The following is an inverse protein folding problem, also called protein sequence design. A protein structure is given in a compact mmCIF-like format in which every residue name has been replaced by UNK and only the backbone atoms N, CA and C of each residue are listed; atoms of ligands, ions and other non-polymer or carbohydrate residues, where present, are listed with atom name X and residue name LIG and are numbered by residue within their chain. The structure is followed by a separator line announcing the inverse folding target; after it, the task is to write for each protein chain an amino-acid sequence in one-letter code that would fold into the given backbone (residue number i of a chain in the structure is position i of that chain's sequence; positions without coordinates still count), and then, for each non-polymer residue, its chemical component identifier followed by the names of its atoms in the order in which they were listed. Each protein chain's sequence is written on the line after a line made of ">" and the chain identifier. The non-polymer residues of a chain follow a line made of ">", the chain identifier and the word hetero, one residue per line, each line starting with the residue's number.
data_IF_942821957871
#
_entry.id   IF_942821957871
#
_cell.length_a   1.000
_cell.length_b   1.000
_cell.length_c   1.000
_cell.angle_alpha   90.00
_cell.angle_beta   90.00
_cell.angle_gamma   90.00
#
_symmetry.space_group_name_H-M   'P 1'
#
loop_
_entity.id
_entity.type
_entity.pdbx_description
1 polymer ?
#
# COMPACT_ATOMS: atom_id res chain seq x y z
N UNK A 1 -1.86 -12.52 0.86
CA UNK A 1 -3.10 -11.58 1.42
C UNK A 1 -3.63 -10.94 -0.32
N UNK A 2 -4.75 -11.18 -0.27
CA UNK A 2 -5.87 -9.72 -1.36
C UNK A 2 -6.88 -9.69 -0.26
N UNK A 3 -7.40 -8.76 0.07
CA UNK A 3 -8.30 -7.52 0.69
C UNK A 3 -9.41 -7.99 -0.35
N UNK A 4 -10.29 -8.90 0.62
CA UNK A 4 -11.89 -8.62 0.30
C UNK A 4 -12.71 -7.84 0.65
N UNK A 5 -13.06 -6.90 -0.47
CA UNK A 5 -13.62 -5.70 0.01
C UNK A 5 -15.06 -6.10 -0.22
N UNK A 6 -15.38 -5.72 1.32
CA UNK A 6 -17.16 -6.00 1.34
C UNK A 6 -17.45 -4.90 0.70
N UNK A 7 -19.01 -4.63 0.54
CA UNK A 7 -19.86 -3.92 -0.24
C UNK A 7 -20.21 -3.19 1.21
N UNK A 8 -19.89 -1.86 1.20
CA UNK A 8 -20.41 -1.24 2.52
C UNK A 8 -21.79 0.03 1.83
N UNK A 9 -22.99 -0.11 2.02
CA UNK A 9 -24.02 1.27 2.03
C UNK A 9 -23.47 2.95 1.74
N UNK A 10 -23.54 3.52 0.98
CA UNK A 10 -23.07 4.60 1.28
C UNK A 10 -22.99 5.97 2.40
N UNK A 11 -24.30 5.17 3.06
CA UNK A 11 -24.81 6.03 4.48
C UNK A 11 -24.16 5.24 5.78
N UNK A 12 -23.60 3.96 5.70
CA UNK A 12 -22.65 3.58 6.38
C UNK A 12 -20.90 3.94 6.41
N UNK A 13 -20.54 4.67 4.89
CA UNK A 13 -19.26 4.75 4.75
C UNK A 13 -18.95 5.93 5.91
N UNK A 14 -17.93 5.89 6.55
CA UNK A 14 -17.11 6.90 7.23
C UNK A 14 -16.17 7.91 7.10
N UNK A 15 -15.21 7.35 6.29
CA UNK A 15 -14.63 7.99 5.09
C UNK A 15 -13.70 7.52 3.65
N UNK A 16 -13.92 8.31 2.79
CA UNK A 16 -12.99 7.90 2.20
C UNK A 16 -11.98 8.63 1.63
N UNK A 17 -10.81 7.45 1.20
CA UNK A 17 -9.33 8.00 0.48
C UNK A 17 -9.18 7.84 -0.35
N UNK A 18 -9.04 8.95 -1.08
CA UNK A 18 -8.11 9.06 -2.65
C UNK A 18 -6.97 8.82 -2.27
N UNK A 19 -6.96 7.74 -3.32
CA UNK A 19 -4.98 7.15 -3.64
C UNK A 19 -5.06 7.59 -4.68
N UNK A 20 -3.91 7.53 -5.30
CA UNK A 20 -3.00 8.36 -6.40
C UNK A 20 -1.64 7.92 -7.08
N UNK A 21 -1.59 6.86 -7.79
CA UNK A 21 0.09 6.59 -7.46
C UNK A 21 0.65 7.59 -8.84
N UNK A 22 1.56 7.91 -8.90
CA UNK A 22 2.74 8.88 -9.32
C UNK A 22 4.34 8.00 -9.90
N UNK A 23 4.92 8.58 -10.85
CA UNK A 23 6.54 7.64 -11.22
C UNK A 23 7.19 9.18 -11.24
N UNK A 24 8.32 8.73 -10.31
CA UNK A 24 9.35 9.90 -10.28
C UNK A 24 9.66 10.40 -11.57
N UNK A 25 9.75 9.89 -12.10
CA UNK A 25 10.45 10.53 -13.90
C UNK A 25 9.27 9.86 -14.94
N UNK A 26 9.21 10.93 -16.27
CA UNK A 26 8.48 10.08 -17.72
C UNK A 26 9.55 9.46 -17.83
N UNK A 27 11.05 8.96 -17.81
CA UNK A 27 11.96 7.98 -18.51
C UNK A 27 11.93 7.14 -17.58
N UNK A 28 12.55 5.99 -17.81
CA UNK A 28 13.07 4.75 -16.98
C UNK A 28 14.82 4.09 -17.92
N UNK A 29 15.58 4.72 -17.88
CA UNK A 29 16.98 4.46 -18.52
C UNK A 29 16.75 2.84 -18.63
N UNK A 30 17.19 1.96 -19.23
CA UNK A 30 17.51 0.68 -19.28
C UNK A 30 19.51 0.59 -19.49
N UNK A 31 19.89 1.97 -19.22
CA UNK A 31 21.46 1.76 -19.16
C UNK A 31 21.87 2.37 -18.08
N UNK A 32 23.14 1.40 -16.92
CA UNK A 32 23.62 2.24 -16.43
C UNK A 32 24.51 3.35 -17.02
N UNK A 33 24.77 4.78 -16.20
CA UNK A 33 25.44 5.55 -16.63
C UNK A 33 26.16 5.20 -16.72
N UNK A 34 27.59 5.54 -17.44
CA UNK A 34 29.00 5.27 -17.57
C UNK A 34 29.66 5.69 -16.62
N UNK A 35 29.37 7.38 -16.16
CA UNK A 35 29.85 7.93 -15.05
C UNK A 35 30.16 7.17 -13.62
N UNK A 36 29.30 6.42 -13.32
CA UNK A 36 29.37 5.86 -12.08
C UNK A 36 28.69 6.64 -10.96
N UNK A 37 27.95 7.96 -11.60
CA UNK A 37 26.53 8.28 -10.94
C UNK A 37 25.65 7.87 -10.97
N UNK A 38 25.22 6.86 -9.67
CA UNK A 38 24.15 6.34 -9.46
C UNK A 38 22.59 7.16 -9.72
N UNK A 39 21.75 7.13 -10.79
CA UNK A 39 20.90 8.44 -10.64
C UNK A 39 20.28 8.64 -9.75
N UNK A 40 19.56 9.13 -9.14
CA UNK A 40 18.22 9.01 -8.51
C UNK A 40 17.32 7.74 -8.54
N UNK A 41 16.96 6.61 -7.87
CA UNK A 41 16.54 5.50 -8.37
C UNK A 41 15.10 5.97 -8.47
N UNK A 42 14.59 5.58 -9.64
CA UNK A 42 12.94 5.34 -10.16
C UNK A 42 11.88 4.97 -8.94
N UNK A 43 11.11 5.74 -9.12
CA UNK A 43 10.47 5.78 -7.28
C UNK A 43 8.74 5.58 -8.36
N UNK A 44 8.76 4.59 -7.12
CA UNK A 44 6.72 4.26 -7.53
C UNK A 44 6.48 5.48 -5.85
N UNK A 45 5.50 6.35 -6.43
CA UNK A 45 4.88 7.16 -5.04
C UNK A 45 3.16 7.51 -4.81
N UNK A 46 2.94 7.17 -4.31
CA UNK A 46 1.40 6.13 -3.83
C UNK A 46 0.88 7.68 -2.74
N UNK A 47 0.17 8.45 -2.96
CA UNK A 47 -0.26 9.58 -2.30
C UNK A 47 -1.69 9.13 -1.85
N UNK A 48 -1.57 9.40 -0.38
CA UNK A 48 -3.34 9.12 0.21
C UNK A 48 -3.71 10.45 0.72
N UNK A 49 -4.57 10.91 0.21
CA UNK A 49 -5.39 12.39 0.97
C UNK A 49 -7.06 11.58 1.44
N UNK A 50 -7.54 12.77 2.26
CA UNK A 50 -8.96 12.27 2.85
C UNK A 50 -9.44 12.72 1.69
N UNK A 51 -10.36 12.13 1.02
CA UNK A 51 -11.13 13.23 0.08
C UNK A 51 -13.11 13.33 0.83
N UNK A 52 -13.35 11.93 1.63
CA UNK A 52 -14.30 12.51 2.16
C UNK A 52 -14.56 12.12 3.57
N UNK A 53 -15.06 12.64 4.76
CA UNK A 53 -14.75 12.35 5.83
C UNK A 53 -16.18 12.97 6.77
N UNK A 54 -16.53 11.59 7.59
CA UNK A 54 -18.16 11.81 8.61
C UNK A 54 -16.72 12.86 10.15
N UNK A 55 -15.52 13.29 9.95
CA UNK A 55 -14.72 13.60 10.85
C UNK A 55 -13.78 14.57 9.94
N UNK A 56 -13.82 16.12 9.48
CA UNK A 56 -13.41 16.40 8.20
C UNK A 56 -11.90 17.09 9.23
N UNK A 57 -11.91 17.16 10.10
CA UNK A 57 -10.57 17.99 11.19
C UNK A 57 -9.64 16.36 11.77
N UNK A 58 -10.38 15.55 11.53
CA UNK A 58 -9.59 14.28 12.15
C UNK A 58 -8.80 13.57 11.43
N UNK A 59 -7.66 13.54 11.65
CA UNK A 59 -6.70 12.36 10.98
C UNK A 59 -7.08 10.77 10.99
N UNK A 60 -6.55 9.87 9.92
CA UNK A 60 -7.36 8.67 10.21
C UNK A 60 -5.88 7.45 9.75
N UNK A 61 -5.46 6.85 11.04
CA UNK A 61 -4.83 6.03 11.41
C UNK A 61 -5.29 4.39 10.49
N UNK A 62 -4.49 4.05 9.29
CA UNK A 62 -4.63 2.78 8.90
C UNK A 62 -3.23 1.93 9.33
N UNK A 63 -3.91 0.70 8.84
CA UNK A 63 -2.62 -0.48 8.98
C UNK A 63 -2.69 -0.76 7.81
N UNK A 64 -0.91 -1.08 7.17
CA UNK A 64 -0.72 -1.20 5.89
C UNK A 64 -0.31 -2.43 5.10
N UNK A 65 0.44 -3.86 6.44
CA UNK A 65 0.57 -4.61 6.09
C UNK A 65 -0.40 -5.42 5.41
N UNK A 66 0.29 -5.92 4.08
CA UNK A 66 0.32 -6.64 2.95
C UNK A 66 -0.79 -6.19 2.25
N UNK A 67 -0.65 -4.84 2.20
CA UNK A 67 -1.81 -3.78 1.25
C UNK A 67 -0.82 -3.27 0.65
N UNK A 68 -0.90 -2.25 -0.81
CA UNK A 68 0.18 -1.49 -1.43
C UNK A 68 1.56 -0.40 -0.76
N UNK A 69 0.46 0.05 0.50
CA UNK A 69 0.88 1.08 1.11
C UNK A 69 1.79 0.33 2.32
N UNK A 70 2.88 -0.88 2.26
CA UNK A 70 3.13 -1.29 3.28
C UNK A 70 4.45 -1.18 2.89
N UNK A 71 5.57 -0.65 3.78
CA UNK A 71 6.80 0.07 3.50
C UNK A 71 7.82 -1.27 2.56
N UNK A 72 8.27 -0.94 1.43
CA UNK A 72 8.75 -1.80 0.39
C UNK A 72 10.51 -2.10 1.36
N UNK A 73 10.60 -3.42 1.23
CA UNK A 73 12.17 -3.70 1.45
C UNK A 73 12.98 -3.07 0.89
N UNK A 74 14.04 -2.33 0.97
CA UNK A 74 15.20 -1.87 -0.02
C UNK A 74 15.85 -3.08 -0.71
N UNK A 75 16.58 -4.07 -0.17
CA UNK A 75 16.58 -5.36 -0.10
C UNK A 75 16.44 -6.06 -1.40
N UNK A 76 14.48 -5.73 -1.93
CA UNK A 76 13.95 -6.50 -2.66
C UNK A 76 13.84 -7.53 -2.65
N UNK A 77 13.89 -8.23 -1.25
CA UNK A 77 13.51 -9.41 -0.59
C UNK A 77 11.63 -9.36 -0.72
N UNK A 78 10.76 -10.45 -0.01
CA UNK A 78 9.59 -10.58 -0.14
C UNK A 78 8.84 -9.36 0.63
N UNK A 79 8.50 -8.43 -0.06
CA UNK A 79 7.83 -6.70 0.44
C UNK A 79 6.70 -7.15 -1.23
N UNK A 80 6.04 -5.54 -0.63
CA UNK A 80 4.82 -5.73 -1.05
C UNK A 80 4.69 -5.49 -2.72
N UNK A 81 5.46 -5.15 -3.67
CA UNK A 81 5.49 -5.13 -5.12
C UNK A 81 5.40 -6.47 -5.36
N UNK A 82 6.84 -7.70 -4.69
CA UNK A 82 6.77 -8.68 -4.99
C UNK A 82 5.87 -9.38 -4.88
N UNK A 83 4.79 -9.02 -4.13
CA UNK A 83 2.95 -9.76 -4.25
C UNK A 83 1.93 -9.18 -5.24
N UNK A 84 2.53 -8.38 -6.05
CA UNK A 84 2.20 -8.21 -7.38
C UNK A 84 0.62 -7.20 -6.81
N UNK A 85 1.08 -6.15 -5.90
CA UNK A 85 0.49 -4.84 -5.36
C UNK A 85 0.59 -3.87 -6.48
N UNK A 86 1.10 -4.11 -7.48
CA UNK A 86 1.68 -3.02 -8.79
C UNK A 86 2.04 -3.76 -9.91
N UNK A 87 1.59 -3.25 -11.01
CA UNK A 87 1.90 -3.66 -12.42
C UNK A 87 2.08 -2.52 -13.65
N UNK A 88 2.87 -3.33 -14.72
CA UNK A 88 3.43 -2.66 -15.45
C UNK A 88 2.73 -2.94 -16.76
N UNK A 89 1.96 -2.11 -17.54
CA UNK A 89 1.75 -2.53 -18.78
C UNK A 89 1.62 -1.76 -20.12
N UNK A 90 2.26 -2.34 -21.05
CA UNK A 90 2.28 -1.85 -22.22
C UNK A 90 1.23 -0.88 -22.79
N UNK A 91 1.18 0.46 -23.28
CA UNK A 91 0.13 1.27 -23.56
C UNK A 91 -0.31 1.09 -25.28
N UNK A 92 0.28 0.50 -26.22
CA UNK A 92 0.51 -0.15 -27.18
C UNK A 92 -0.21 -1.41 -27.25
N UNK A 93 0.65 -2.52 -26.38
CA UNK A 93 -0.64 -3.67 -26.41
C UNK A 93 -0.64 -3.69 -24.87
N UNK A 94 -1.68 -3.90 -24.42
CA UNK A 94 -2.12 -4.23 -22.92
C UNK A 94 -2.02 -5.63 -22.52
N UNK A 95 -1.72 -6.53 -23.66
CA UNK A 95 -1.61 -8.03 -23.21
C UNK A 95 0.15 -8.27 -22.87
N UNK A 96 0.79 -7.14 -23.10
CA UNK A 96 1.86 -7.73 -22.38
C UNK A 96 2.10 -6.68 -21.04
N UNK A 97 2.84 -7.08 -20.35
CA UNK A 97 2.92 -6.90 -18.76
C UNK A 97 4.23 -7.09 -18.20
N UNK A 98 4.73 -6.39 -17.57
CA UNK A 98 5.43 -6.66 -16.94
C UNK A 98 5.24 -6.90 -15.22
N UNK A 99 5.62 -8.09 -14.35
CA UNK A 99 5.31 -8.45 -13.26
C UNK A 99 6.44 -8.12 -12.67
N UNK A 100 5.83 -7.34 -11.62
CA UNK A 100 6.89 -6.74 -10.35
C UNK A 100 6.77 -7.91 -9.49
N UNK A 101 6.03 -9.09 -9.49
CA UNK A 101 6.06 -10.67 -9.11
C UNK A 101 4.55 -10.64 -8.59
N UNK A 102 4.29 -12.22 -7.99
CA UNK A 102 3.19 -12.58 -7.49
C UNK A 102 2.97 -13.25 -6.63
N UNK A 103 4.62 -13.35 -5.16
CA UNK A 103 4.49 -14.22 -4.58
C UNK A 103 3.19 -13.83 -3.43
N UNK A 104 2.72 -15.13 -3.20
CA UNK A 104 1.85 -15.39 -1.72
C UNK A 104 2.69 -15.73 -0.59
N UNK A 105 3.00 -14.92 0.08
CA UNK A 105 3.79 -15.44 1.25
C UNK A 105 2.32 -16.12 2.62
N UNK A 106 2.87 -17.32 2.39
CA UNK A 106 2.18 -18.00 4.01
C UNK A 106 3.01 -18.03 5.19
N UNK A 107 2.34 -17.35 5.93
CA UNK A 107 3.48 -16.86 7.29
C UNK A 107 2.34 -17.54 8.51
N UNK A 108 3.49 -18.14 8.93
CA UNK A 108 3.18 -18.55 10.40
C UNK A 108 2.71 -18.15 11.13
N UNK A 109 1.51 -18.13 12.09
CA UNK A 109 0.86 -17.12 13.36
C UNK A 109 2.07 -17.19 14.12
N UNK A 110 2.55 -16.07 14.60
CA UNK A 110 3.77 -16.37 15.95
C UNK A 110 2.39 -16.14 17.43
N UNK A 111 2.94 -17.26 17.98
CA UNK A 111 2.25 -17.44 18.80
C UNK A 111 2.22 -16.26 20.00
N UNK A 112 3.01 -16.03 20.03
CA UNK A 112 3.23 -14.60 21.29
C UNK A 112 3.80 -13.06 20.58
N UNK A 113 3.21 -12.93 19.85
CA UNK A 113 2.50 -11.74 18.94
C UNK A 113 2.19 -10.67 20.19
N UNK A 114 2.64 -9.42 20.06
CA UNK A 114 2.28 -8.09 21.53
C UNK A 114 0.93 -7.99 21.07
N UNK A 115 0.04 -7.88 21.86
CA UNK A 115 -1.63 -7.61 22.02
C UNK A 115 -1.89 -5.77 21.42
N UNK A 116 -0.31 -5.09 21.77
CA UNK A 116 -0.82 -3.74 20.77
C UNK A 116 -0.40 -4.03 19.89
N UNK A 117 -0.87 -3.50 18.64
CA UNK A 117 -0.79 -3.06 17.31
C UNK A 117 0.67 -2.47 17.02
N UNK A 118 1.05 -1.58 17.87
CA UNK A 118 2.09 -0.67 17.86
C UNK A 118 3.48 -1.28 17.94
N UNK A 119 3.47 -2.44 18.56
CA UNK A 119 4.63 -3.39 19.41
C UNK A 119 4.58 -4.77 18.56
N UNK A 120 4.04 -4.91 17.32
CA UNK A 120 4.13 -6.28 16.42
C UNK A 120 5.11 -5.26 15.39
N UNK A 121 5.95 -6.59 15.60
CA UNK A 121 7.46 -6.39 14.63
C UNK A 121 6.65 -6.41 12.77
N UNK A 122 5.90 -6.84 12.37
CA UNK A 122 5.39 -7.09 11.34
C UNK A 122 4.52 -6.35 10.73
N UNK A 123 3.81 -5.37 12.30
CA UNK A 123 2.28 -4.22 11.62
C UNK A 123 2.83 -3.05 11.43
N UNK A 124 2.23 -2.60 10.41
CA UNK A 124 3.28 -1.05 9.96
C UNK A 124 1.65 -0.20 10.04
N UNK A 125 1.90 1.09 10.73
CA UNK A 125 0.58 1.63 10.72
C UNK A 125 1.52 2.97 10.26
N UNK A 126 -0.15 4.03 9.23
CA UNK A 126 0.32 5.25 8.43
C UNK A 126 -0.70 5.86 9.12
N UNK A 127 -0.41 7.02 9.17
CA UNK A 127 -1.57 8.07 9.45
C UNK A 127 -1.55 8.73 8.21
N UNK A 128 -3.04 9.02 7.82
CA UNK A 128 -3.46 9.70 6.73
C UNK A 128 -4.15 10.98 7.44
N UNK A 129 -3.21 12.47 7.38
CA UNK A 129 -3.25 14.29 7.70
C UNK A 129 -4.90 14.22 7.60
N UNK A 130 -5.60 14.86 8.53
CA UNK A 130 -6.95 15.16 8.09
C UNK A 130 -6.85 16.54 7.28
N UNK A 131 -5.79 17.41 6.91
CA UNK A 131 -5.52 18.11 5.76
C UNK A 131 -4.26 17.83 5.15
N UNK A 132 -4.32 17.90 3.56
CA UNK A 132 -2.79 17.41 2.86
C UNK A 132 -2.91 15.83 2.52
N UNK A 133 -1.51 15.50 2.21
CA UNK A 133 -1.19 14.19 1.78
C UNK A 133 -0.50 13.52 2.05
N UNK A 134 -0.32 12.14 2.67
CA UNK A 134 0.69 11.59 2.85
C UNK A 134 1.00 10.58 1.98
N UNK A 135 2.67 10.42 1.47
CA UNK A 135 2.90 9.58 0.40
C UNK A 135 3.55 8.31 0.89
N UNK A 136 3.59 7.21 0.12
CA UNK A 136 4.10 5.94 0.26
C UNK A 136 5.23 6.18 -0.60
N UNK A 137 6.41 5.69 -0.81
CA UNK A 137 7.42 5.57 -1.82
C UNK A 137 8.06 4.17 -1.57
N UNK A 138 7.76 3.87 -2.77
CA UNK A 138 8.97 2.69 -3.51
C UNK A 138 10.12 2.43 -4.25
N UNK A 139 11.18 2.46 -4.23
CA UNK A 139 12.35 2.16 -5.03
C UNK A 139 11.81 0.83 -6.03
N UNK A 140 12.02 1.69 -7.38
CA UNK A 140 11.53 0.38 -8.37
C UNK A 140 12.43 0.99 -9.39
N UNK A 141 14.55 0.65 -8.95
CA UNK A 141 15.08 0.57 -10.05
C UNK A 141 14.74 -0.26 -11.20
N UNK A 142 15.48 -0.13 -12.27
CA UNK A 142 15.68 -1.14 -13.48
C UNK A 142 15.64 -2.46 -13.06
N UNK A 143 16.63 -3.15 -12.00
CA UNK A 143 16.93 -4.28 -12.37
C UNK A 143 15.90 -5.36 -10.85
N UNK A 144 14.71 -4.54 -10.47
CA UNK A 144 13.55 -4.50 -9.61
C UNK A 144 12.50 -4.79 -10.25
N UNK A 145 12.47 -3.95 -11.33
CA UNK A 145 11.31 -3.59 -12.46
C UNK A 145 11.61 -5.31 -12.97
N UNK A 146 12.47 -6.21 -13.38
CA UNK A 146 13.04 -7.03 -14.49
C UNK A 146 12.98 -8.26 -13.41
N UNK A 147 13.39 -7.82 -11.84
CA UNK A 147 13.74 -9.36 -10.90
C UNK A 147 12.55 -10.16 -11.34
N UNK A 148 11.33 -9.94 -11.49
CA UNK A 148 10.23 -11.95 -11.68
C UNK A 148 10.06 -11.47 -12.80
N UNK A 149 10.18 -10.98 -13.92
CA UNK A 149 9.51 -11.11 -15.11
C UNK A 149 10.60 -11.95 -16.21
N UNK A 150 9.82 -12.85 -16.35
CA UNK A 150 10.42 -14.41 -17.20
C UNK A 150 10.19 -14.00 -18.64
N UNK A 151 9.81 -13.10 -19.36
CA UNK A 151 9.62 -12.85 -20.88
C UNK A 151 9.56 -11.53 -21.33
N UNK A 152 10.33 -10.54 -20.74
CA UNK A 152 10.97 -9.30 -21.53
C UNK A 152 12.12 -9.06 -20.32
N UNK A 153 12.99 -8.58 -21.49
CA UNK A 153 14.37 -7.41 -20.94
C UNK A 153 13.92 -6.68 -21.05
N UNK A 154 15.14 -5.97 -20.48
CA UNK A 154 15.27 -4.09 -20.55
C UNK A 154 15.43 -3.59 -21.53
N UNK A 155 16.29 -4.69 -22.60
CA UNK A 155 16.25 -4.35 -24.43
C UNK A 155 14.91 -4.34 -25.03
N UNK A 156 14.25 -5.49 -24.66
CA UNK A 156 12.36 -5.59 -25.22
C UNK A 156 11.95 -4.73 -25.37
N UNK A 157 12.02 -3.89 -23.81
CA UNK A 157 10.77 -2.69 -24.19
C UNK A 157 11.84 -1.08 -24.33
N UNK A 158 12.92 -0.89 -24.95
CA UNK A 158 13.06 0.13 -25.06
C UNK A 158 12.78 1.06 -26.38
N UNK A 159 11.81 2.66 -25.85
CA UNK A 159 11.25 3.20 -26.83
C UNK A 159 10.06 3.07 -26.45
N UNK A 160 9.46 2.14 -25.46
CA UNK A 160 8.19 1.38 -25.30
C UNK A 160 7.57 2.55 -23.96
N UNK A 161 6.26 2.86 -24.30
CA UNK A 161 5.23 3.47 -23.13
C UNK A 161 5.01 2.08 -22.32
N UNK A 162 4.74 2.66 -21.25
CA UNK A 162 4.41 1.87 -20.10
C UNK A 162 3.47 2.42 -19.23
N UNK A 163 2.18 2.06 -18.56
CA UNK A 163 1.21 2.86 -17.65
C UNK A 163 1.61 1.53 -16.17
N UNK A 164 1.50 2.14 -15.32
CA UNK A 164 1.32 2.00 -13.80
C UNK A 164 0.14 0.99 -13.78
N UNK A 165 -0.16 0.61 -12.37
CA UNK A 165 -1.47 0.02 -12.84
C UNK A 165 -1.23 -0.48 -11.05
N UNK A 166 -1.90 -0.30 -10.12
CA UNK A 166 -2.25 -0.39 -8.85
C UNK A 166 -3.13 -1.85 -8.96
N UNK A 167 -3.24 -2.80 -8.20
CA UNK A 167 -3.92 -3.89 -8.02
C UNK A 167 -4.97 -3.67 -6.98
N UNK A 168 -6.16 -3.42 -7.40
CA UNK A 168 -7.62 -3.20 -6.25
C UNK A 168 -7.50 -3.93 -5.22
N UNK A 169 -7.66 -5.64 -5.54
CA UNK A 169 -7.20 -5.92 -4.36
C UNK A 169 -6.15 -5.69 -3.19
N UNK A 170 -5.32 -5.32 -3.32
CA UNK A 170 -4.31 -4.17 -1.97
C UNK A 170 -4.17 -3.09 -1.91
N UNK A 171 -5.55 -2.49 -2.56
CA UNK A 171 -5.53 -1.01 -2.58
C UNK A 171 -6.75 -1.18 -1.19
N UNK A 172 -6.24 -0.78 -0.32
CA UNK A 172 -7.05 -1.14 1.18
C UNK A 172 -6.58 -1.12 2.24
N UNK A 173 -7.41 -1.54 3.71
CA UNK A 173 -6.39 -1.48 4.69
C UNK A 173 -7.36 -2.85 5.68
N UNK A 174 -6.61 -3.50 6.69
CA UNK A 174 -7.37 -4.83 7.66
C UNK A 174 -7.73 -3.97 8.67
N UNK A 175 -7.29 -2.39 9.05
CA UNK A 175 -7.64 -2.47 10.56
C UNK A 175 -7.17 -0.39 10.43
N UNK A 176 -8.44 -0.11 10.91
CA UNK A 176 -8.06 1.59 10.77
C UNK A 176 -9.18 2.19 12.37
N UNK A 177 -8.56 3.41 12.52
CA UNK A 177 -9.05 4.02 13.10
C UNK A 177 -8.77 5.73 13.49
N UNK A 178 -9.95 6.58 14.06
CA UNK A 178 -9.86 7.85 14.05
C UNK A 178 -8.33 8.75 14.79
N UNK A 179 -7.38 9.29 14.76
CA UNK A 179 -6.85 10.43 15.02
C UNK A 179 -5.21 9.42 14.65
N UNK A 180 -4.63 11.11 14.64
CA UNK A 180 -3.04 10.56 14.06
C UNK A 180 -2.07 9.67 15.47
N UNK A 181 -1.08 8.49 15.03
CA UNK A 181 -0.13 8.07 15.70
C UNK A 181 0.85 9.15 16.74
N UNK A 182 1.03 9.61 16.39
CA UNK A 182 1.64 11.04 17.02
C UNK A 182 0.90 12.23 17.96
N UNK A 183 -0.47 11.86 17.69
CA UNK A 183 -1.36 12.73 18.07
C UNK A 183 -2.21 11.77 19.33
N UNK A 184 -3.83 11.73 18.81
CA UNK A 184 -4.86 11.41 20.01
C UNK A 184 -4.31 9.90 19.94
N UNK A 185 -3.52 9.26 19.48
CA UNK A 185 -3.05 7.83 19.35
C UNK A 185 -2.27 7.57 20.35
N UNK A 186 -1.13 8.14 20.60
CA UNK A 186 0.39 8.46 21.27
C UNK A 186 0.20 7.15 22.10
N UNK A 187 -0.82 7.86 23.53
CA UNK A 187 -1.10 7.27 24.58
C UNK A 187 -2.01 5.88 24.55
N UNK A 188 -2.60 5.67 23.74
CA UNK A 188 -3.30 4.87 22.86
C UNK A 188 -2.99 3.17 22.97
N UNK A 189 -3.48 2.22 23.54
CA UNK A 189 -2.81 1.02 22.22
C UNK A 189 -3.86 0.35 21.38
N UNK A 190 -3.51 -0.26 20.41
CA UNK A 190 -4.31 -0.06 19.45
C UNK A 190 -3.97 -1.81 19.44
N UNK A 191 -5.82 -2.82 20.00
CA UNK A 191 -5.98 -3.76 19.33
C UNK A 191 -6.15 -4.22 18.12
N UNK A 192 -5.35 -5.41 17.92
CA UNK A 192 -5.93 -6.13 16.64
C UNK A 192 -6.83 -6.85 16.32
N UNK A 193 -8.01 -6.59 16.79
CA UNK A 193 -9.05 -6.30 16.26
C UNK A 193 -9.65 -5.45 15.83
N UNK A 194 -11.37 -5.54 15.19
CA UNK A 194 -12.03 -4.05 15.02
C UNK A 194 -12.84 -4.84 14.67
N UNK A 195 -13.61 -3.70 14.40
CA UNK A 195 -15.75 -4.05 14.27
C UNK A 195 -15.49 -5.13 12.73
N UNK A 196 -16.65 -6.13 13.01
CA UNK A 196 -17.00 -6.93 11.61
C UNK A 196 -15.86 -7.99 11.87
N UNK A 197 -15.27 -8.06 12.72
CA UNK A 197 -14.24 -9.17 12.97
C UNK A 197 -15.20 -10.43 13.69
N UNK A 198 -14.68 -11.30 13.12
CA UNK A 198 -15.28 -12.84 13.78
C UNK A 198 -14.71 -13.15 14.55
N UNK A 199 -15.48 -13.19 16.17
CA UNK A 199 -15.49 -13.95 17.02
C UNK A 199 -14.26 -14.61 17.42
N UNK A 200 -15.03 -15.87 16.53
CA UNK A 200 -14.26 -17.43 16.60
C UNK A 200 -12.61 -17.20 16.50
N UNK A 201 -12.02 -16.16 15.78
CA UNK A 201 -10.85 -16.19 14.75
C UNK A 201 -9.56 -15.71 16.41
N UNK A 202 -10.05 -14.79 17.27
CA UNK A 202 -9.76 -14.48 17.99
C UNK A 202 -10.18 -13.86 19.22
N UNK A 203 -10.20 -14.91 20.65
CA UNK A 203 -10.87 -13.76 21.99
C UNK A 203 -11.13 -12.67 22.56
N UNK A 204 -12.43 -12.15 22.79
CA UNK A 204 -12.41 -10.92 23.59
C UNK A 204 -11.70 -10.82 24.51
N UNK A 205 -11.03 -10.23 24.98
CA UNK A 205 -9.67 -9.93 25.82
C UNK A 205 -11.10 -8.62 26.42
N UNK A 206 -11.48 -8.40 27.62
CA UNK A 206 -11.77 -7.10 27.88
C UNK A 206 -10.23 -5.95 27.79
N UNK A 207 -11.19 -5.10 27.12
CA UNK A 207 -10.01 -3.91 27.17
C UNK A 207 -10.41 -3.07 27.52
N UNK A 208 -10.02 -2.53 28.31
CA UNK A 208 -10.21 -0.77 28.86
C UNK A 208 -9.86 0.35 28.73
N UNK A 209 -10.41 1.45 28.92
CA UNK A 209 -10.51 2.85 28.09
C UNK A 209 -9.04 3.41 27.63
N UNK A 210 -7.80 2.54 28.02
CA UNK A 210 -6.34 2.70 27.26
C UNK A 210 -6.19 2.03 26.22
N UNK A 211 -7.50 1.27 25.44
CA UNK A 211 -7.37 0.37 24.00
C UNK A 211 -8.65 1.34 23.13
N UNK A 212 -8.06 1.22 22.02
CA UNK A 212 -8.89 1.52 20.79
C UNK A 212 -9.18 0.19 19.98
N UNK A 213 -10.27 -0.27 19.81
CA UNK A 213 -10.74 -1.20 18.72
C UNK A 213 -11.19 -0.40 17.60
N UNK A 214 -9.99 -0.91 16.59
CA UNK A 214 -10.15 -0.44 14.67
C UNK A 214 -12.02 -0.73 14.70
N UNK A 215 -12.34 0.25 13.73
CA UNK A 215 -13.57 0.18 12.84
C UNK A 215 -13.80 -0.59 11.92
N UNK A 216 -14.78 -0.94 11.44
CA UNK A 216 -15.39 -1.80 10.29
C UNK A 216 -14.15 -1.06 9.42
N UNK A 217 -13.43 -2.06 8.32
CA UNK A 217 -12.77 -2.10 7.60
C UNK A 217 -13.59 -1.59 6.37
N UNK A 218 -15.18 -2.30 6.14
CA UNK A 218 -15.50 -2.08 4.91
C UNK A 218 -16.30 -0.35 5.20
N UNK A 219 -15.92 0.55 5.93
CA UNK A 219 -16.32 1.54 6.50
C UNK A 219 -15.69 2.76 5.75
N UNK A 220 -14.32 2.19 5.62
CA UNK A 220 -13.54 3.12 4.92
C UNK A 220 -13.16 2.72 3.69
N UNK A 221 -13.48 3.70 2.38
CA UNK A 221 -13.52 3.27 1.12
C UNK A 221 -12.14 3.76 0.81
N UNK A 222 -11.47 3.35 -0.36
CA UNK A 222 -10.38 3.27 -1.08
C UNK A 222 -10.32 3.67 -2.30
N UNK A 223 -10.29 5.02 -3.34
CA UNK A 223 -10.66 5.15 -4.31
C UNK A 223 -9.49 5.67 -4.98
N UNK A 224 -9.19 4.33 -5.97
CA UNK A 224 -7.71 4.73 -6.95
C UNK A 224 -8.43 5.68 -7.85
N UNK A 225 -7.48 6.79 -7.71
CA UNK A 225 -7.95 8.41 -8.41
C UNK A 225 -5.84 8.51 -9.19
N UNK A 226 -5.54 7.25 -9.91
CA UNK A 226 -4.13 7.45 -10.64
C UNK A 226 -4.25 8.03 -11.90
N UNK A 227 -4.36 9.10 -11.86
CA UNK A 227 -4.50 9.45 -13.65
C UNK A 227 -3.33 8.63 -14.47
N UNK A 228 -3.33 9.00 -15.60
CA UNK A 228 -2.11 7.96 -16.76
C UNK A 228 -1.21 8.39 -16.60
N UNK A 229 -0.59 7.20 -15.06
CA UNK A 229 0.80 7.60 -15.06
C UNK A 229 1.49 6.36 -16.06
N UNK A 230 2.28 6.99 -17.08
CA UNK A 230 2.80 6.24 -17.54
C UNK A 230 4.60 6.99 -18.03
N UNK A 231 5.33 5.71 -18.78
CA UNK A 231 6.73 6.50 -18.24
C UNK A 231 7.26 5.53 -19.93
N UNK A 232 7.97 6.36 -20.22
CA UNK A 232 8.66 5.71 -21.12
C UNK A 232 10.53 4.61 -21.09
N UNK A 233 10.68 3.68 -21.90
CA UNK A 233 11.98 3.36 -21.24
C UNK A 233 12.68 3.86 -22.54
N UNK A 234 14.26 4.02 -21.91
CA UNK A 234 15.03 5.09 -22.94
C UNK A 234 16.36 4.11 -22.73
#
# INVERSE_FOLDING_TARGET
>A
MVLVKRICSPSRRKATIAVSATLSSPTLSTHTSPDGQEPEPFQLRISLHIAASTRPAQAITIRTDGTVFAPSHPAGALDTLTRGTASLASTSDPARRISLGRFLAHRVRQPDEPPDLKQRPATHLLTIPAAGAVDVVHALPLDRVFRHEDQLTAEDVVGETWRLRLNDGFVGTTWWWWGALEGELSEKRLSPRHEGMRSEITPKRDVGDEWVLGSDPAELVFEDRTADSSFRFV
#
